data_IF_794729561908
#
_entry.id   IF_794729561908
#
_cell.length_a   1.000
_cell.length_b   1.000
_cell.length_c   1.000
_cell.angle_alpha   90.00
_cell.angle_beta   90.00
_cell.angle_gamma   90.00
#
_symmetry.space_group_name_H-M   'P 1'
#
loop_
_entity.id
_entity.type
_entity.pdbx_description
1 polymer ?
#
# COMPACT_ATOMS: atom_id res chain seq x y z
N UNK A 1 -9.71 5.38 1.39
CA UNK A 1 -8.82 5.35 2.01
C UNK A 1 -7.71 5.86 1.66
N UNK A 2 -7.16 5.65 0.70
CA UNK A 2 -5.63 6.39 0.31
C UNK A 2 -5.92 8.28 0.07
N UNK A 3 -7.11 8.90 -0.69
CA UNK A 3 -7.41 10.24 -0.51
C UNK A 3 -7.20 10.61 0.79
N UNK A 4 -7.90 10.32 1.97
CA UNK A 4 -8.16 10.60 3.30
C UNK A 4 -6.66 10.64 3.79
N UNK A 5 -5.75 9.80 3.59
CA UNK A 5 -4.28 9.50 4.15
C UNK A 5 -3.57 10.34 3.57
N UNK A 6 -3.24 10.79 2.26
CA UNK A 6 -2.77 11.80 1.47
C UNK A 6 -3.63 13.71 2.22
N UNK A 7 -4.65 13.72 2.19
CA UNK A 7 -5.33 15.05 2.13
C UNK A 7 -5.20 15.27 3.90
N UNK A 8 -4.81 14.35 4.68
CA UNK A 8 -4.55 14.41 6.09
C UNK A 8 -3.18 14.58 6.48
N UNK A 9 -2.63 14.16 5.84
CA UNK A 9 -1.19 13.79 5.51
C UNK A 9 -0.37 12.90 6.76
N UNK A 10 -1.03 12.15 6.85
CA UNK A 10 -0.76 11.31 8.28
C UNK A 10 -1.27 9.86 7.39
N UNK A 11 -0.25 9.24 7.88
CA UNK A 11 -0.41 7.41 7.78
C UNK A 11 -1.54 7.20 8.44
N UNK A 12 -1.45 7.64 9.99
CA UNK A 12 -2.82 6.99 11.18
C UNK A 12 -3.45 8.33 11.22
N UNK A 13 -4.41 8.90 10.66
CA UNK A 13 -5.33 10.06 10.30
C UNK A 13 -6.55 9.60 11.62
N UNK A 14 -6.54 9.01 12.29
CA UNK A 14 -7.50 8.55 13.32
C UNK A 14 -7.80 8.35 14.93
N UNK A 15 -8.49 8.89 15.39
CA UNK A 15 -8.36 9.16 16.76
C UNK A 15 -7.02 7.73 17.54
N UNK A 16 -6.76 8.56 18.93
CA UNK A 16 -5.97 7.46 19.16
C UNK A 16 -6.56 6.64 20.00
N UNK A 17 -7.59 6.47 20.43
CA UNK A 17 -8.17 5.22 20.66
C UNK A 17 -8.81 4.19 19.80
N UNK A 18 -8.08 4.46 18.40
CA UNK A 18 -8.72 3.71 17.62
C UNK A 18 -7.45 2.71 16.66
N UNK A 19 -6.24 3.65 16.54
CA UNK A 19 -4.73 3.46 16.13
C UNK A 19 -3.83 4.66 17.43
N UNK A 20 -3.16 3.57 18.37
CA UNK A 20 -2.44 4.20 19.00
C UNK A 20 -1.20 4.72 18.71
N UNK A 21 -0.40 5.99 19.03
CA UNK A 21 0.94 6.34 18.96
C UNK A 21 1.38 7.13 19.40
N UNK A 22 2.56 6.64 19.29
CA UNK A 22 3.53 6.91 20.29
C UNK A 22 3.72 8.43 19.84
N UNK A 23 3.35 9.45 20.80
CA UNK A 23 3.82 11.11 20.67
C UNK A 23 4.95 11.39 20.14
N UNK A 24 6.01 10.88 20.90
CA UNK A 24 7.42 11.60 20.61
C UNK A 24 7.84 10.98 19.01
N UNK A 25 6.99 10.24 18.15
CA UNK A 25 7.53 9.60 17.27
C UNK A 25 5.93 9.50 16.26
N UNK A 26 5.09 10.23 16.31
CA UNK A 26 3.98 11.11 15.60
C UNK A 26 4.42 11.22 13.99
N UNK A 27 5.46 12.07 14.11
CA UNK A 27 6.08 13.02 13.12
C UNK A 27 6.73 11.57 12.44
N UNK A 28 7.38 10.37 12.07
CA UNK A 28 7.65 9.20 11.40
C UNK A 28 6.20 8.87 10.47
N UNK A 29 4.95 9.09 11.07
CA UNK A 29 3.82 8.84 10.27
C UNK A 29 3.63 9.96 9.79
N UNK A 30 4.34 11.35 9.08
CA UNK A 30 3.69 12.01 8.53
C UNK A 30 3.89 12.08 7.05
N UNK A 31 3.20 12.57 5.89
CA UNK A 31 3.28 12.34 4.78
C UNK A 31 3.35 13.15 4.05
N UNK A 32 4.10 14.27 4.86
CA UNK A 32 4.40 15.82 4.59
C UNK A 32 5.96 15.93 3.85
N UNK A 33 6.46 15.99 3.24
CA UNK A 33 5.96 16.18 1.63
C UNK A 33 5.49 15.14 1.47
N UNK A 34 4.21 15.36 0.60
CA UNK A 34 3.57 13.73 -0.23
C UNK A 34 4.61 13.21 -1.15
N UNK A 35 4.84 11.66 -0.70
CA UNK A 35 5.69 10.68 -1.48
C UNK A 35 5.18 10.55 -2.54
N UNK A 36 6.19 9.85 -3.81
CA UNK A 36 5.21 9.45 -5.14
C UNK A 36 4.65 8.16 -5.00
N UNK A 37 5.17 7.61 -3.64
CA UNK A 37 4.19 5.70 -3.44
C UNK A 37 4.20 5.71 -2.14
N UNK A 38 2.90 5.05 -1.74
CA UNK A 38 2.38 4.48 -0.47
C UNK A 38 1.96 3.01 -0.66
N UNK A 39 2.77 2.30 0.25
CA UNK A 39 2.25 0.82 -0.13
C UNK A 39 1.65 0.65 1.65
N UNK A 40 -0.10 0.24 1.53
CA UNK A 40 -0.50 0.23 2.83
C UNK A 40 -0.14 -1.38 3.31
N UNK A 41 -0.02 -2.64 2.43
CA UNK A 41 -0.16 -3.45 2.96
C UNK A 41 -1.11 -3.92 3.69
N UNK A 42 -2.26 -3.94 4.19
CA UNK A 42 -3.26 -4.15 4.55
C UNK A 42 -4.09 -5.45 4.59
N UNK A 43 -4.73 -5.96 5.41
CA UNK A 43 -5.92 -7.05 4.62
C UNK A 43 -6.93 -7.07 4.23
N UNK A 44 -6.97 -5.30 3.52
CA UNK A 44 -7.95 -5.25 2.71
C UNK A 44 -7.56 -5.95 1.34
N UNK A 45 -8.85 -6.05 0.11
CA UNK A 45 -8.46 -6.19 -1.37
C UNK A 45 -7.42 -5.52 -1.68
N UNK A 46 -6.64 -6.22 -2.44
CA UNK A 46 -5.96 -5.69 -3.34
C UNK A 46 -6.25 -4.49 -4.33
N UNK A 47 -5.28 -3.53 -4.42
CA UNK A 47 -5.43 -2.32 -4.85
C UNK A 47 -4.25 -1.67 -5.75
N UNK A 48 -4.24 -0.60 -6.98
CA UNK A 48 -3.61 0.33 -6.92
C UNK A 48 -4.57 2.07 -7.20
N UNK A 49 -4.05 2.42 -6.55
CA UNK A 49 -4.90 4.29 -6.87
C UNK A 49 -3.98 5.14 -7.02
N UNK A 50 -4.19 5.74 -7.70
CA UNK A 50 -3.46 7.31 -8.02
C UNK A 50 -3.79 8.17 -6.95
N UNK A 51 -3.63 9.19 -6.13
CA UNK A 51 -4.36 10.43 -5.70
C UNK A 51 -3.29 11.55 -6.34
N UNK A 52 -3.56 12.36 -6.83
CA UNK A 52 -2.48 13.80 -7.25
C UNK A 52 -1.37 12.64 -7.86
N UNK A 53 -0.04 13.28 -7.50
CA UNK A 53 0.95 12.69 -8.03
C UNK A 53 2.01 11.33 -7.29
N UNK A 54 0.78 11.45 -6.29
CA UNK A 54 1.25 10.17 -5.26
C UNK A 54 0.59 8.74 -5.63
N UNK A 55 0.86 8.07 -5.97
CA UNK A 55 0.49 6.17 -6.16
C UNK A 55 0.21 5.73 -4.85
N UNK A 56 -1.14 5.49 -4.18
CA UNK A 56 -1.15 4.42 -3.58
C UNK A 56 -1.22 2.96 -3.64
N UNK A 57 -0.70 2.17 -2.86
CA UNK A 57 -1.01 0.63 -3.48
C UNK A 57 -1.42 -0.40 -2.28
N UNK A 58 -1.82 -1.78 -2.15
CA UNK A 58 -2.05 -2.55 -1.64
C UNK A 58 -1.79 -3.89 -2.29
N UNK A 59 -1.13 -4.47 -2.09
CA UNK A 59 -0.42 -6.03 -2.75
C UNK A 59 -2.16 -7.35 -2.09
N UNK A 60 -2.60 -6.41 -0.79
CA UNK A 60 -3.16 -7.76 -0.12
C UNK A 60 -2.58 -8.64 0.53
N UNK A 61 -3.27 -9.62 0.99
CA UNK A 61 -2.88 -10.84 1.90
C UNK A 61 -2.25 -11.79 0.88
N UNK A 62 -1.24 -12.28 0.97
CA UNK A 62 -0.10 -12.88 -0.39
C UNK A 62 -0.62 -14.48 -0.08
N UNK A 63 -1.15 -14.96 1.31
CA UNK A 63 -1.36 -16.84 1.28
C UNK A 63 -2.80 -16.49 0.97
N UNK A 64 -3.81 -15.73 0.81
CA UNK A 64 -5.01 -15.95 0.43
C UNK A 64 -5.68 -15.34 -0.77
N UNK A 65 -4.77 -14.91 -1.79
CA UNK A 65 -4.75 -14.33 -2.96
C UNK A 65 -3.76 -14.66 -4.02
N UNK A 66 -4.28 -16.13 -3.45
CA UNK A 66 -3.05 -16.66 -5.07
C UNK A 66 -1.18 -16.61 -5.38
N UNK A 67 -0.86 -16.03 -4.07
CA UNK A 67 0.41 -15.56 -4.10
C UNK A 67 0.52 -14.76 -4.76
N UNK A 68 0.18 -13.30 -5.09
CA UNK A 68 0.01 -11.91 -5.98
C UNK A 68 0.36 -11.06 -5.04
N UNK A 69 1.44 -10.59 -5.66
CA UNK A 69 2.41 -9.61 -4.68
C UNK A 69 2.08 -8.37 -6.15
N UNK A 70 3.10 -6.96 -5.48
CA UNK A 70 3.13 -6.33 -6.61
C UNK A 70 4.42 -5.90 -7.03
N UNK A 71 5.04 -5.63 -7.95
CA UNK A 71 6.28 -4.56 -8.35
C UNK A 71 6.14 -3.36 -8.90
N UNK A 72 6.90 -2.59 -8.30
CA UNK A 72 6.99 -1.35 -8.22
C UNK A 72 8.25 -0.97 -9.21
N UNK A 73 8.28 -0.14 -10.29
CA UNK A 73 9.71 0.01 -11.09
C UNK A 73 9.88 1.39 -10.57
N UNK A 74 10.78 2.26 -10.18
CA UNK A 74 10.88 3.50 -9.15
C UNK A 74 11.43 4.29 -11.14
N UNK A 75 12.47 3.70 -12.05
CA UNK A 75 12.91 4.53 -12.94
C UNK A 75 11.48 5.09 -14.00
N UNK A 76 10.36 4.41 -13.98
CA UNK A 76 9.35 4.60 -15.05
C UNK A 76 8.13 4.80 -14.11
N UNK A 77 8.04 4.40 -12.80
CA UNK A 77 6.94 4.88 -11.73
C UNK A 77 5.67 3.90 -12.21
N UNK A 78 5.82 2.69 -12.73
CA UNK A 78 5.06 1.95 -13.43
C UNK A 78 4.74 0.87 -11.63
N UNK A 79 3.98 0.20 -12.28
CA UNK A 79 2.98 -0.99 -10.90
C UNK A 79 2.67 -1.90 -11.74
N UNK A 80 3.06 -3.11 -11.19
CA UNK A 80 2.84 -4.26 -11.99
C UNK A 80 2.28 -5.31 -10.88
N UNK A 81 0.86 -6.06 -11.26
CA UNK A 81 0.58 -7.37 -10.64
C UNK A 81 1.20 -8.60 -11.16
N UNK A 82 1.27 -8.78 -10.39
CA UNK A 82 1.61 -10.24 -10.28
C UNK A 82 1.25 -11.20 -9.50
N UNK A 83 1.44 -12.74 -9.43
CA UNK A 83 0.95 -14.24 -9.14
C UNK A 83 1.54 -15.18 -8.98
N UNK A 84 1.74 -15.67 -8.38
CA UNK A 84 2.39 -17.36 -8.57
C UNK A 84 2.01 -18.37 -9.79
N UNK A 85 2.67 -19.19 -10.05
CA UNK A 85 1.43 -20.28 -10.57
C UNK A 85 1.26 -21.11 -9.86
N UNK A 86 -0.16 -21.85 -10.52
CA UNK A 86 -0.43 -22.63 -9.40
C UNK A 86 0.57 -24.40 -9.99
N UNK A 87 0.75 -24.92 -8.75
CA UNK A 87 1.59 -26.31 -8.87
C UNK A 87 1.07 -27.27 -9.95
N UNK A 88 0.04 -27.08 -10.62
CA UNK A 88 -0.92 -28.19 -10.87
C UNK A 88 -0.73 -28.05 -12.73
N UNK A 89 0.23 -26.61 -13.23
CA UNK A 89 0.66 -26.09 -14.13
C UNK A 89 1.72 -26.59 -15.29
N UNK A 90 2.30 -27.12 -14.45
CA UNK A 90 3.77 -27.54 -14.88
C UNK A 90 3.80 -29.14 -15.42
N UNK A 91 2.42 -29.78 -15.69
CA UNK A 91 2.49 -30.86 -15.94
C UNK A 91 1.76 -31.70 -17.72
N UNK A 92 2.22 -30.60 -18.52
CA UNK A 92 1.50 -30.80 -20.06
C UNK A 92 2.77 -30.48 -21.33
#
# INVERSE_FOLDING_TARGET
>A
YAKTMISQSHLAPLALPVIPVYWKHDHALQLYPTPDLIVVADNSQAYTTAVGDCQVINPGTFPRNNFSFKVYRPGIGEIEDCELPDDNDDDN
#
